data_IF_294258778760
#
_entry.id   IF_294258778760
#
_cell.length_a   1.000
_cell.length_b   1.000
_cell.length_c   1.000
_cell.angle_alpha   90.00
_cell.angle_beta   90.00
_cell.angle_gamma   90.00
#
_symmetry.space_group_name_H-M   'P 1'
#
loop_
_entity.id
_entity.type
_entity.pdbx_description
1 polymer ?
#
# COMPACT_ATOMS: atom_id res chain seq x y z
N UNK A 1 20.94 -9.64 -0.25
CA UNK A 1 19.90 -9.10 -0.97
C UNK A 1 18.71 -10.82 -1.25
N UNK A 2 17.91 -11.19 -0.02
CA UNK A 2 16.98 -11.94 -0.49
C UNK A 2 15.87 -11.55 -1.23
N UNK A 3 15.65 -11.94 -2.63
CA UNK A 3 15.03 -12.06 -4.24
C UNK A 3 13.36 -12.83 -3.01
N UNK A 4 12.43 -11.57 -3.15
CA UNK A 4 10.88 -12.10 -2.69
C UNK A 4 10.55 -12.94 -4.06
N UNK A 5 11.07 -14.11 -4.04
CA UNK A 5 10.75 -15.16 -5.30
C UNK A 5 8.82 -15.15 -5.39
N UNK A 6 8.77 -15.08 -6.50
CA UNK A 6 6.93 -14.73 -6.95
C UNK A 6 6.61 -16.22 -6.64
N UNK A 7 6.61 -17.14 -5.12
CA UNK A 7 5.92 -18.41 -4.84
C UNK A 7 5.03 -17.73 -3.71
N UNK A 8 4.85 -16.11 -3.66
CA UNK A 8 3.54 -16.09 -2.89
C UNK A 8 2.39 -15.55 -3.16
N UNK A 9 2.32 -15.52 -4.96
CA UNK A 9 0.58 -15.12 -5.96
C UNK A 9 -0.19 -16.68 -6.03
N UNK A 10 0.00 -17.23 -4.85
CA UNK A 10 -0.86 -18.56 -5.19
C UNK A 10 -1.93 -17.81 -4.79
N UNK A 11 -3.69 -18.82 -5.35
CA UNK A 11 -4.64 -17.68 -5.24
C UNK A 11 -5.02 -17.58 -3.76
N UNK A 12 -5.39 -16.39 -3.51
CA UNK A 12 -6.35 -15.41 -2.45
C UNK A 12 -6.45 -15.81 -1.52
N UNK A 13 -6.75 -16.78 -0.67
CA UNK A 13 -7.17 -17.54 0.27
C UNK A 13 -6.91 -16.53 1.37
N UNK A 14 -8.20 -16.61 2.47
CA UNK A 14 -8.37 -15.69 3.67
C UNK A 14 -7.33 -15.89 4.27
N UNK A 15 -7.00 -17.51 4.71
CA UNK A 15 -5.58 -17.59 5.55
C UNK A 15 -4.35 -17.20 5.43
N UNK A 16 -3.48 -16.98 4.11
CA UNK A 16 -2.43 -16.39 3.46
C UNK A 16 -2.85 -14.90 3.84
N UNK A 17 -3.72 -14.48 3.76
CA UNK A 17 -3.77 -12.77 3.74
C UNK A 17 -2.72 -12.51 5.33
N UNK A 18 -3.46 -13.21 6.39
CA UNK A 18 -3.30 -12.78 7.63
C UNK A 18 -1.85 -13.52 7.91
N UNK A 19 -0.85 -14.29 7.38
CA UNK A 19 0.83 -13.97 7.75
C UNK A 19 1.19 -13.63 6.87
N UNK A 20 0.86 -12.93 5.56
CA UNK A 20 1.28 -12.29 4.69
C UNK A 20 1.01 -10.61 5.59
N UNK A 21 -0.02 -10.27 5.89
CA UNK A 21 0.03 -8.97 6.41
C UNK A 21 0.93 -8.72 7.99
N UNK A 22 1.48 -10.29 8.76
CA UNK A 22 2.37 -10.12 10.29
C UNK A 22 3.55 -9.83 9.41
N UNK A 23 4.12 -10.48 8.52
CA UNK A 23 5.29 -10.12 7.71
C UNK A 23 5.60 -8.55 7.14
N UNK A 24 4.40 -8.41 6.57
CA UNK A 24 4.47 -7.12 6.54
C UNK A 24 4.57 -5.92 7.18
N UNK A 25 4.07 -6.17 8.09
CA UNK A 25 3.63 -5.00 9.26
C UNK A 25 5.25 -5.22 9.91
N UNK A 26 5.62 -6.59 10.00
CA UNK A 26 7.13 -6.67 10.87
C UNK A 26 8.24 -6.08 10.18
N UNK A 27 8.25 -6.33 8.80
CA UNK A 27 9.33 -5.20 8.10
C UNK A 27 9.26 -3.91 8.43
N UNK A 28 7.74 -3.23 8.38
CA UNK A 28 7.70 -1.79 9.00
C UNK A 28 8.07 -1.17 10.19
N UNK A 29 7.59 -1.81 10.88
CA UNK A 29 8.22 -1.94 12.44
C UNK A 29 9.87 -2.14 12.78
N UNK A 30 10.46 -2.94 11.68
CA UNK A 30 12.26 -3.14 11.62
C UNK A 30 12.73 -2.31 10.87
N UNK A 31 11.58 -1.05 10.29
CA UNK A 31 12.46 -0.39 9.48
C UNK A 31 13.00 -0.40 8.04
N UNK A 32 12.30 -1.83 7.36
CA UNK A 32 12.69 -2.08 6.56
C UNK A 32 12.12 -2.08 4.65
N UNK A 33 10.46 -1.69 5.21
CA UNK A 33 9.49 -1.38 4.13
C UNK A 33 8.99 0.35 5.25
N UNK A 34 9.02 1.52 3.99
CA UNK A 34 8.35 2.27 4.66
C UNK A 34 7.28 3.07 3.48
N UNK A 35 6.25 3.22 3.53
CA UNK A 35 4.87 3.66 2.88
C UNK A 35 5.40 4.97 2.31
N UNK A 36 5.15 5.35 0.96
CA UNK A 36 5.79 6.62 0.05
C UNK A 36 4.26 7.46 0.05
N UNK A 37 4.57 7.97 1.40
CA UNK A 37 2.99 8.96 1.34
C UNK A 37 3.39 10.06 0.85
N UNK A 38 2.82 10.98 -0.35
CA UNK A 38 2.64 11.98 -0.38
C UNK A 38 1.96 12.73 -0.06
N UNK A 39 0.57 12.27 0.07
CA UNK A 39 -0.72 13.67 0.79
C UNK A 39 -1.48 12.83 1.62
N UNK A 40 -2.14 13.40 2.31
CA UNK A 40 -3.41 13.31 2.87
C UNK A 40 -4.19 14.47 2.17
N UNK A 41 -5.79 14.08 2.16
CA UNK A 41 -6.80 14.69 1.87
C UNK A 41 -8.35 14.56 2.89
N UNK A 42 -9.07 15.55 2.48
CA UNK A 42 -10.08 15.20 3.31
C UNK A 42 -11.03 14.03 2.04
N UNK A 43 -11.71 13.70 2.74
CA UNK A 43 -12.59 12.94 2.15
C UNK A 43 -13.78 13.41 1.25
N UNK A 44 -13.76 14.63 1.61
CA UNK A 44 -15.08 15.36 0.58
C UNK A 44 -13.89 15.68 -1.03
N UNK A 45 -12.52 15.67 -0.87
CA UNK A 45 -11.84 16.03 -1.86
C UNK A 45 -11.72 14.44 -3.13
N UNK A 46 -12.16 13.60 -3.09
CA UNK A 46 -11.50 12.26 -3.14
C UNK A 46 -11.81 12.02 -4.58
N UNK A 47 -13.14 13.11 -5.45
CA UNK A 47 -13.34 12.95 -6.81
C UNK A 47 -11.73 13.49 -7.01
N UNK A 48 -11.53 15.17 -6.95
CA UNK A 48 -10.46 15.57 -7.50
C UNK A 48 -8.78 14.49 -7.63
N UNK A 49 -9.11 13.76 -6.35
CA UNK A 49 -7.17 12.80 -6.08
C UNK A 49 -7.54 11.97 -7.13
N UNK A 50 -8.77 11.52 -7.11
CA UNK A 50 -8.90 10.26 -8.14
C UNK A 50 -8.43 10.37 -9.40
N UNK A 51 -8.82 11.55 -10.07
CA UNK A 51 -8.69 12.28 -11.14
C UNK A 51 -7.27 12.25 -11.38
N UNK A 52 -6.71 12.97 -10.68
CA UNK A 52 -4.98 12.99 -10.10
C UNK A 52 -4.33 11.82 -10.49
N UNK A 53 -4.88 10.83 -9.58
CA UNK A 53 -3.66 9.01 -9.79
C UNK A 53 -4.29 8.77 -11.34
N UNK A 54 -5.82 9.10 -11.23
CA UNK A 54 -5.62 8.35 -12.82
C UNK A 54 -5.07 9.17 -13.90
N UNK A 55 -5.00 10.32 -14.00
CA UNK A 55 -4.41 11.41 -14.79
C UNK A 55 -2.60 10.64 -14.71
N UNK A 56 -2.02 9.60 -13.48
CA UNK A 56 -0.58 9.72 -13.31
C UNK A 56 0.25 10.49 -12.37
N UNK A 57 -0.97 11.44 -11.87
CA UNK A 57 0.39 12.70 -11.09
C UNK A 57 -0.07 12.60 -9.86
N UNK A 58 0.40 11.44 -9.63
CA UNK A 58 0.72 11.09 -7.91
C UNK A 58 1.77 9.68 -8.16
N UNK A 59 2.94 10.12 -7.63
CA UNK A 59 4.17 9.26 -7.15
C UNK A 59 4.20 8.15 -6.12
N UNK A 60 3.36 8.55 -5.02
CA UNK A 60 3.23 7.85 -4.09
C UNK A 60 1.76 7.40 -2.93
N UNK A 61 1.27 7.02 -2.13
CA UNK A 61 0.25 6.92 -1.46
C UNK A 61 -0.50 8.14 -1.39
N UNK A 62 -2.08 8.35 -1.57
CA UNK A 62 -2.57 9.92 -1.25
C UNK A 62 -3.48 8.66 -0.07
N UNK A 63 -3.70 9.25 1.00
CA UNK A 63 -4.92 9.13 1.78
C UNK A 63 -6.10 9.71 1.95
N UNK A 64 -6.84 9.47 2.22
CA UNK A 64 -7.94 10.19 2.17
C UNK A 64 -8.26 9.93 4.07
N UNK A 65 -8.99 10.72 4.25
CA UNK A 65 -9.24 11.16 5.63
C UNK A 65 -10.87 11.92 6.11
N UNK A 66 -11.39 11.34 6.96
CA UNK A 66 -12.58 11.11 7.41
C UNK A 66 -12.56 13.45 8.22
#
# INVERSE_FOLDING_TARGET
MKAIIARDFAPLGQLVHADNLKELVGWHLAGKVRPAIEGTYPLADAAAVVTRVLGRGASGKLILNL
#
